data_IF_528398455432
#
_entry.id   IF_528398455432
#
_cell.length_a   1.000
_cell.length_b   1.000
_cell.length_c   1.000
_cell.angle_alpha   90.00
_cell.angle_beta   90.00
_cell.angle_gamma   90.00
#
_symmetry.space_group_name_H-M   'P 1'
#
loop_
_entity.id
_entity.type
_entity.pdbx_description
1 polymer ?
#
# COMPACT_ATOMS: atom_id res chain seq x y z
N UNK A 1 11.58 17.73 -67.26
CA UNK A 1 10.89 18.91 -66.34
C UNK A 1 12.22 19.49 -65.44
N UNK A 2 12.55 20.27 -65.85
CA UNK A 2 13.60 20.72 -64.75
C UNK A 2 13.32 21.10 -63.47
N UNK A 3 13.39 20.15 -62.49
CA UNK A 3 13.08 20.77 -60.73
C UNK A 3 13.93 21.96 -60.36
N UNK A 4 12.69 22.90 -60.13
CA UNK A 4 13.51 24.22 -59.55
C UNK A 4 14.17 23.79 -57.96
N UNK A 5 15.89 24.37 -58.18
CA UNK A 5 16.84 24.17 -57.24
C UNK A 5 16.42 24.77 -56.14
N UNK A 6 15.36 25.20 -56.03
CA UNK A 6 15.01 26.26 -54.82
C UNK A 6 13.68 26.33 -54.09
N UNK A 7 13.29 24.80 -54.14
CA UNK A 7 11.87 24.09 -54.12
C UNK A 7 12.04 23.94 -53.06
N UNK A 8 11.03 24.38 -51.82
CA UNK A 8 10.46 23.42 -50.63
C UNK A 8 10.24 22.23 -50.46
N UNK A 9 9.86 21.46 -51.89
CA UNK A 9 9.40 20.07 -51.92
C UNK A 9 10.56 19.86 -53.62
N UNK A 10 11.84 19.98 -53.26
CA UNK A 10 12.83 19.55 -54.09
C UNK A 10 13.28 18.45 -53.15
N UNK A 11 12.94 17.58 -52.57
CA UNK A 11 14.01 15.96 -51.71
C UNK A 11 14.77 16.21 -52.39
N UNK A 12 16.07 16.88 -52.23
CA UNK A 12 17.76 16.19 -52.33
C UNK A 12 18.78 15.71 -51.71
N UNK A 13 17.89 15.44 -50.67
CA UNK A 13 18.45 14.75 -49.49
C UNK A 13 18.03 13.31 -48.79
N UNK A 14 18.59 12.78 -48.32
CA UNK A 14 18.64 10.86 -47.51
C UNK A 14 17.29 11.62 -46.59
N UNK A 15 16.06 11.20 -46.88
CA UNK A 15 15.37 11.53 -46.01
C UNK A 15 15.27 10.86 -44.20
N UNK A 16 15.41 11.70 -43.05
CA UNK A 16 15.72 11.48 -41.77
C UNK A 16 14.71 10.05 -41.02
N UNK A 17 15.20 9.62 -40.64
CA UNK A 17 14.20 9.20 -39.30
C UNK A 17 13.18 9.40 -38.17
N UNK A 18 11.96 9.61 -37.95
CA UNK A 18 11.30 10.09 -37.36
C UNK A 18 12.28 10.27 -36.06
N UNK A 19 12.81 8.60 -35.58
CA UNK A 19 13.50 8.65 -33.98
C UNK A 19 14.91 9.02 -34.01
N UNK A 20 15.73 10.40 -35.27
CA UNK A 20 16.60 10.88 -35.53
C UNK A 20 16.16 11.90 -35.07
N UNK A 21 15.22 12.46 -35.39
CA UNK A 21 14.48 14.00 -35.68
C UNK A 21 14.31 14.11 -34.20
N UNK A 22 13.50 13.08 -33.74
CA UNK A 22 13.30 13.36 -31.95
C UNK A 22 14.27 14.03 -31.21
N UNK A 23 15.41 12.29 -31.67
CA UNK A 23 16.95 12.78 -30.46
C UNK A 23 17.63 13.66 -30.90
N UNK A 24 17.44 14.67 -32.41
CA UNK A 24 18.21 15.73 -32.43
C UNK A 24 17.49 17.22 -31.90
N UNK A 25 16.10 16.81 -31.53
CA UNK A 25 15.19 18.05 -30.84
C UNK A 25 15.73 17.93 -29.12
N UNK A 26 15.13 16.39 -28.63
CA UNK A 26 15.74 16.49 -27.50
C UNK A 26 16.90 16.90 -26.88
N UNK A 27 17.98 17.04 -27.51
CA UNK A 27 19.18 17.28 -27.49
C UNK A 27 19.27 19.09 -27.72
N UNK A 28 18.76 19.36 -28.22
CA UNK A 28 18.75 21.26 -28.54
C UNK A 28 17.88 21.61 -27.86
N UNK A 29 16.65 21.05 -26.95
CA UNK A 29 16.15 21.48 -26.19
C UNK A 29 16.32 20.94 -25.03
N UNK A 30 17.13 21.39 -23.51
CA UNK A 30 16.81 21.14 -22.58
C UNK A 30 15.80 21.85 -21.55
N UNK A 31 15.50 21.32 -20.56
CA UNK A 31 14.70 21.77 -19.52
C UNK A 31 15.38 23.17 -19.29
N UNK A 32 14.73 24.11 -19.40
CA UNK A 32 14.47 25.27 -19.66
C UNK A 32 14.06 26.25 -18.13
N UNK A 33 13.08 25.25 -17.65
CA UNK A 33 11.98 25.47 -16.67
C UNK A 33 12.37 25.65 -15.73
N UNK A 34 12.53 26.88 -14.18
CA UNK A 34 12.73 26.62 -13.25
C UNK A 34 11.83 25.85 -12.43
N UNK A 35 12.13 25.40 -10.98
CA UNK A 35 11.84 24.67 -10.15
C UNK A 35 10.72 25.46 -9.01
N UNK A 36 9.90 25.03 -8.48
CA UNK A 36 8.61 26.05 -7.59
C UNK A 36 8.12 24.73 -6.86
N UNK A 37 7.78 25.22 -5.55
CA UNK A 37 7.55 24.63 -4.48
C UNK A 37 5.48 25.13 -4.71
N UNK A 38 4.75 24.45 -4.95
CA UNK A 38 3.65 24.68 -5.36
C UNK A 38 2.27 23.73 -4.19
N UNK A 39 1.32 24.49 -3.47
CA UNK A 39 0.18 23.47 -3.12
C UNK A 39 -0.01 21.87 -3.82
N UNK A 40 0.05 21.36 -3.72
CA UNK A 40 -0.31 19.86 -4.30
C UNK A 40 -1.66 19.67 -5.27
N UNK A 41 -2.77 21.07 -4.86
CA UNK A 41 -4.26 21.09 -5.40
C UNK A 41 -3.74 21.63 -6.86
N UNK A 42 -2.67 22.44 -6.77
CA UNK A 42 -2.64 23.19 -8.38
C UNK A 42 -1.48 22.25 -8.92
N UNK A 43 -0.84 21.05 -8.31
CA UNK A 43 -0.03 20.36 -9.33
C UNK A 43 -0.01 19.70 -10.10
N UNK A 44 -1.78 19.41 -10.84
CA UNK A 44 -2.19 18.94 -12.29
C UNK A 44 -1.78 19.98 -13.08
N UNK A 45 -1.24 18.89 -14.13
CA UNK A 45 -0.73 18.88 -15.19
C UNK A 45 1.05 19.71 -15.05
N UNK A 46 1.57 19.18 -13.87
CA UNK A 46 3.20 20.25 -13.24
C UNK A 46 3.97 18.59 -13.82
N UNK A 47 4.99 19.12 -13.79
CA UNK A 47 6.05 18.02 -13.92
C UNK A 47 6.66 17.67 -12.48
N UNK A 48 7.04 17.05 -11.90
CA UNK A 48 8.15 16.42 -10.49
C UNK A 48 9.22 17.33 -10.92
N UNK A 49 9.89 17.58 -10.37
CA UNK A 49 11.24 18.56 -10.57
C UNK A 49 12.26 17.33 -9.69
N UNK A 50 11.62 16.29 -8.90
CA UNK A 50 12.73 15.67 -8.35
C UNK A 50 11.82 14.65 -7.85
N UNK A 51 12.49 13.13 -7.46
CA UNK A 51 11.95 11.80 -6.71
C UNK A 51 10.95 12.37 -5.57
N UNK A 52 10.23 11.89 -5.83
CA UNK A 52 8.68 12.04 -4.15
C UNK A 52 8.79 10.64 -3.76
N UNK A 53 9.98 10.63 -2.27
CA UNK A 53 9.98 9.52 -1.74
C UNK A 53 9.33 9.83 -0.10
N UNK A 54 8.91 8.78 -0.02
CA UNK A 54 8.02 7.87 1.46
C UNK A 54 8.18 8.86 2.84
N UNK A 55 7.81 9.54 3.27
CA UNK A 55 8.03 10.15 4.78
C UNK A 55 7.54 9.55 5.71
N UNK A 56 6.99 8.47 5.14
CA UNK A 56 6.33 7.29 6.83
C UNK A 56 6.09 6.00 6.26
N UNK A 57 5.62 5.15 6.51
CA UNK A 57 5.97 4.07 6.69
C UNK A 57 3.99 3.86 6.09
N UNK A 58 3.26 3.25 5.05
CA UNK A 58 2.09 3.25 4.44
C UNK A 58 1.88 1.34 4.60
N UNK A 59 1.00 0.86 5.68
CA UNK A 59 0.58 1.71 6.90
C UNK A 59 1.45 1.95 7.92
N UNK A 60 1.72 2.91 8.90
CA UNK A 60 2.41 3.90 9.93
C UNK A 60 2.75 2.28 10.83
N UNK A 61 1.76 1.45 11.10
CA UNK A 61 1.72 0.59 12.17
C UNK A 61 1.08 -0.77 12.02
N UNK A 62 1.43 -1.49 12.44
CA UNK A 62 0.81 -3.02 12.46
C UNK A 62 -0.58 -2.59 12.41
N UNK A 63 -1.58 -3.57 11.89
CA UNK A 63 -2.86 -3.07 11.70
C UNK A 63 -3.56 -4.18 11.38
N UNK A 64 -5.20 -4.38 11.70
CA UNK A 64 -6.08 -5.13 10.82
C UNK A 64 -6.55 -5.11 9.63
N UNK A 65 -6.20 -6.34 8.73
CA UNK A 65 -6.91 -6.14 7.24
C UNK A 65 -8.24 -6.11 7.32
N UNK A 66 -8.99 -7.19 8.26
CA UNK A 66 -10.47 -7.09 8.48
C UNK A 66 -11.17 -7.12 9.46
N UNK A 67 -12.27 -6.68 9.84
CA UNK A 67 -13.23 -6.92 10.51
C UNK A 67 -13.52 -8.06 11.57
N UNK A 68 -12.69 -8.73 12.49
CA UNK A 68 -12.51 -9.72 13.07
C UNK A 68 -12.11 -9.89 14.39
N UNK A 69 -11.50 -11.23 14.44
CA UNK A 69 -10.68 -11.44 16.19
C UNK A 69 -9.16 -11.50 16.01
N UNK A 70 -8.57 -10.58 16.69
CA UNK A 70 -7.10 -10.64 17.09
C UNK A 70 -6.60 -11.44 17.84
N UNK A 71 -5.99 -12.21 17.84
CA UNK A 71 -5.29 -13.32 18.55
C UNK A 71 -3.84 -13.35 18.39
N UNK A 72 -3.27 -13.97 19.68
CA UNK A 72 -1.88 -14.55 19.49
C UNK A 72 -2.25 -16.12 18.30
N UNK A 73 -0.79 -16.48 17.47
CA UNK A 73 -1.30 -17.36 16.96
C UNK A 73 -0.89 -18.68 17.71
N UNK A 74 0.45 -18.46 18.49
CA UNK A 74 0.77 -19.66 19.39
C UNK A 74 -0.28 -20.10 20.91
N UNK A 75 -1.25 -19.56 20.81
CA UNK A 75 -2.35 -19.77 21.62
C UNK A 75 -3.84 -20.85 20.81
N UNK A 76 -3.72 -20.90 19.48
CA UNK A 76 -4.83 -21.82 18.65
C UNK A 76 -3.72 -23.26 18.48
N UNK A 77 -5.25 -23.80 18.77
CA UNK A 77 -4.73 -25.49 18.00
C UNK A 77 -4.28 -25.84 16.72
N UNK A 78 -3.75 -26.35 16.34
CA UNK A 78 -3.11 -26.60 15.60
C UNK A 78 -3.95 -27.69 14.11
N UNK A 79 -4.83 -28.44 14.33
CA UNK A 79 -5.86 -29.27 14.16
C UNK A 79 -7.24 -29.31 14.53
N UNK A 80 -7.55 -28.23 15.64
CA UNK A 80 -9.09 -28.39 15.59
C UNK A 80 -9.12 -27.28 16.05
N UNK A 81 -10.82 -26.51 16.07
CA UNK A 81 -11.00 -25.75 16.98
C UNK A 81 -10.16 -25.39 18.00
N UNK A 82 -10.36 -23.83 18.02
CA UNK A 82 -9.50 -23.26 19.58
C UNK A 82 -11.02 -22.10 19.80
N UNK A 83 -11.23 -22.61 21.42
CA UNK A 83 -12.34 -21.63 22.09
C UNK A 83 -11.16 -20.43 22.69
N UNK A 84 -11.40 -19.55 22.50
CA UNK A 84 -11.29 -18.21 23.61
C UNK A 84 -11.59 -16.82 23.53
N UNK A 85 -11.72 -16.53 25.23
CA UNK A 85 -12.56 -15.88 25.55
C UNK A 85 -12.20 -14.15 25.18
N UNK A 86 -13.06 -13.44 24.71
CA UNK A 86 -13.24 -12.27 24.10
C UNK A 86 -12.89 -11.24 25.32
N UNK A 87 -11.59 -10.85 25.12
CA UNK A 87 -11.54 -9.59 25.86
C UNK A 87 -11.72 -8.48 26.39
N UNK A 88 -12.05 -7.97 24.63
CA UNK A 88 -12.41 -6.47 24.23
C UNK A 88 -12.62 -6.63 23.17
N UNK A 89 -12.69 -5.07 22.81
CA UNK A 89 -12.96 -4.82 21.57
C UNK A 89 -12.07 -3.43 21.55
N UNK A 90 -11.41 -3.60 19.82
CA UNK A 90 -10.58 -2.30 19.33
C UNK A 90 -11.05 -2.08 17.73
N UNK A 91 -11.44 -0.54 17.78
CA UNK A 91 -11.75 0.48 16.75
C UNK A 91 -10.85 0.91 16.30
N UNK A 92 -10.69 1.23 15.08
CA UNK A 92 -10.02 1.76 14.25
C UNK A 92 -9.76 3.48 14.91
N UNK A 93 -8.46 4.45 15.00
CA UNK A 93 -8.13 5.20 15.81
C UNK A 93 -8.33 5.57 17.25
N UNK A 94 -8.56 3.84 18.09
CA UNK A 94 -7.95 3.69 19.32
C UNK A 94 -7.01 2.85 19.55
N UNK A 95 -6.22 3.65 21.13
CA UNK A 95 -4.69 3.07 21.10
C UNK A 95 -4.62 1.93 21.46
N UNK A 96 -4.26 0.37 20.81
CA UNK A 96 -4.05 -0.61 21.08
C UNK A 96 -3.59 -1.22 22.96
N UNK A 97 -4.53 -1.69 23.65
CA UNK A 97 -4.38 -2.01 24.61
C UNK A 97 -3.35 -3.36 24.50
N UNK A 98 -2.68 -4.16 25.67
CA UNK A 98 -2.44 -5.54 25.87
C UNK A 98 -3.06 -6.51 25.25
N UNK A 99 -2.94 -7.66 24.62
CA UNK A 99 -3.29 -8.80 24.34
C UNK A 99 -3.11 -9.86 25.57
N UNK A 100 -4.11 -10.35 26.26
CA UNK A 100 -3.37 -11.27 27.47
C UNK A 100 -4.02 -12.70 26.47
N UNK A 101 -2.34 -13.16 27.11
CA UNK A 101 -2.62 -14.64 26.32
C UNK A 101 -3.94 -15.57 26.88
N UNK A 102 -4.06 -16.77 25.91
CA UNK A 102 -5.30 -17.24 25.69
C UNK A 102 -6.73 -16.72 25.67
N UNK A 103 -6.48 -15.66 24.89
CA UNK A 103 -7.94 -14.53 24.65
C UNK A 103 -7.59 -14.00 23.40
N UNK A 104 -8.98 -13.62 23.20
CA UNK A 104 -9.02 -12.77 21.60
C UNK A 104 -9.49 -11.32 21.77
N UNK A 105 -9.03 -10.71 20.99
CA UNK A 105 -9.91 -8.79 20.66
C UNK A 105 -10.56 -9.03 19.74
N UNK A 106 -11.48 -8.66 19.99
CA UNK A 106 -12.55 -7.92 18.53
C UNK A 106 -11.93 -6.81 17.96
N UNK A 107 -11.67 -7.04 16.95
CA UNK A 107 -10.84 -6.01 15.96
C UNK A 107 -11.60 -5.70 14.93
N UNK A 108 -11.37 -4.32 14.21
CA UNK A 108 -12.23 -3.84 13.20
C UNK A 108 -11.05 -3.52 12.45
N UNK A 109 -11.10 -3.24 10.83
CA UNK A 109 -10.11 -2.76 9.82
C UNK A 109 -9.50 -1.56 9.74
N UNK A 110 -8.06 -1.60 10.05
CA UNK A 110 -7.49 0.00 10.21
C UNK A 110 -6.74 0.06 11.83
N UNK A 111 -7.61 -0.93 12.47
CA UNK A 111 -6.78 -0.45 13.87
C UNK A 111 -5.65 -1.43 14.36
N UNK A 112 -5.03 -0.65 15.32
CA UNK A 112 -3.58 -1.60 15.36
C UNK A 112 -3.42 -2.79 16.28
N UNK A 113 -2.47 -3.63 15.53
CA UNK A 113 -2.66 -4.79 16.52
C UNK A 113 -1.93 -4.52 17.92
N UNK A 114 -2.81 -5.03 18.85
CA UNK A 114 -2.04 -5.74 19.69
C UNK A 114 -0.99 -5.80 20.23
N UNK A 115 0.12 -5.25 21.06
CA UNK A 115 1.13 -6.18 21.25
C UNK A 115 0.59 -7.58 21.89
N UNK A 116 1.77 -8.35 21.55
CA UNK A 116 1.01 -9.86 20.74
C UNK A 116 0.23 -10.67 19.91
N UNK A 117 -0.65 -9.95 19.05
CA UNK A 117 -1.03 -10.55 18.72
C UNK A 117 -0.42 -10.35 16.80
N UNK A 118 -0.63 -11.19 16.48
CA UNK A 118 0.10 -11.71 14.83
C UNK A 118 -0.85 -11.89 13.95
N UNK A 119 -2.19 -12.55 14.45
CA UNK A 119 -3.36 -13.21 13.60
C UNK A 119 -4.81 -12.77 13.58
N UNK A 120 -5.30 -12.25 12.72
CA UNK A 120 -6.97 -12.22 12.81
C UNK A 120 -7.80 -12.72 11.94
N UNK A 121 -8.50 -13.50 12.33
CA UNK A 121 -9.73 -14.13 11.95
C UNK A 121 -11.00 -13.30 11.15
N UNK A 122 -11.58 -13.18 10.19
CA UNK A 122 -12.27 -12.91 9.85
C UNK A 122 -13.67 -13.32 11.21
N UNK A 123 -14.48 -12.26 11.09
CA UNK A 123 -15.33 -12.49 12.02
C UNK A 123 -16.83 -13.18 11.45
N UNK A 124 -16.90 -13.20 9.89
CA UNK A 124 -17.84 -14.48 8.70
C UNK A 124 -16.94 -15.79 9.23
N UNK A 125 -15.63 -15.60 9.09
CA UNK A 125 -15.53 -17.38 9.47
C UNK A 125 -15.62 -18.22 10.74
N UNK A 126 -15.84 -17.28 12.05
CA UNK A 126 -15.99 -17.72 13.42
C UNK A 126 -17.27 -18.14 13.55
N UNK A 127 -16.99 -18.30 15.06
CA UNK A 127 -18.74 -18.50 15.74
C UNK A 127 -18.26 -18.01 16.87
N UNK A 128 -19.28 -16.77 17.62
CA UNK A 128 -19.18 -16.19 18.20
C UNK A 128 -20.45 -16.76 19.49
N UNK A 129 -19.93 -16.88 20.78
CA UNK A 129 -20.93 -17.76 21.69
C UNK A 129 -20.77 -17.13 23.40
N UNK A 130 -21.21 -16.28 23.14
CA UNK A 130 -21.22 -14.91 24.45
C UNK A 130 -20.11 -14.23 24.33
N UNK A 131 -19.38 -14.42 25.46
CA UNK A 131 -18.05 -13.85 25.65
C UNK A 131 -17.17 -14.41 25.23
N UNK A 132 -17.25 -16.15 24.25
CA UNK A 132 -16.14 -16.57 24.03
C UNK A 132 -16.76 -16.61 22.34
N UNK A 133 -14.81 -16.83 21.67
CA UNK A 133 -15.07 -16.77 19.73
C UNK A 133 -14.39 -18.41 19.78
N UNK A 134 -14.91 -19.22 18.78
CA UNK A 134 -14.60 -20.55 17.73
C UNK A 134 -13.89 -19.87 16.86
N UNK A 135 -12.72 -20.67 17.17
CA UNK A 135 -11.87 -20.25 15.78
C UNK A 135 -11.37 -21.12 15.03
N UNK A 136 -11.76 -21.72 13.70
CA UNK A 136 -11.76 -22.96 13.01
C UNK A 136 -9.62 -23.08 12.85
N UNK A 137 -9.46 -24.29 12.98
CA UNK A 137 -8.48 -24.68 12.45
C UNK A 137 -7.91 -24.26 11.10
N UNK A 138 -6.35 -24.34 10.52
CA UNK A 138 -5.94 -24.06 9.14
C UNK A 138 -5.69 -22.61 8.69
N UNK A 139 -6.04 -21.68 9.65
CA UNK A 139 -5.17 -19.77 9.15
C UNK A 139 -3.90 -20.38 9.66
N UNK A 140 -3.38 -19.41 8.74
CA UNK A 140 -1.59 -19.37 9.07
C UNK A 140 -1.19 -18.21 10.01
N UNK A 141 -0.27 -18.54 10.62
CA UNK A 141 0.42 -17.28 11.27
C UNK A 141 0.76 -15.76 10.61
N UNK A 142 0.20 -14.99 10.87
CA UNK A 142 0.08 -13.57 10.20
C UNK A 142 -0.80 -13.16 9.71
N UNK A 143 -1.72 -14.27 9.42
CA UNK A 143 -2.91 -13.70 8.54
C UNK A 143 -3.61 -12.71 8.77
N UNK A 144 -3.91 -12.06 7.72
CA UNK A 144 -4.96 -10.50 7.90
C UNK A 144 -4.36 -9.84 8.74
N UNK A 145 -2.91 -9.80 9.26
CA UNK A 145 -2.67 -8.57 10.03
C UNK A 145 -1.34 -8.29 8.70
N UNK A 146 -1.88 -7.15 9.07
CA UNK A 146 -0.88 -6.08 7.99
C UNK A 146 0.23 -5.52 8.63
N UNK A 147 1.76 -5.85 7.94
CA UNK A 147 2.75 -5.00 8.74
C UNK A 147 3.03 -3.73 8.48
N UNK A 148 3.80 -2.21 9.04
CA UNK A 148 4.21 -1.54 8.89
C UNK A 148 4.39 -1.92 7.43
N UNK A 149 4.66 -0.69 6.63
CA UNK A 149 5.37 -0.09 5.71
C UNK A 149 5.31 -1.44 4.23
N UNK A 150 3.89 -2.06 4.35
CA UNK A 150 3.42 -3.30 3.63
C UNK A 150 3.21 -2.65 2.48
N UNK A 151 2.06 -1.47 2.27
CA UNK A 151 2.41 -0.66 1.23
C UNK A 151 3.16 0.44 0.35
N UNK A 152 3.65 0.77 0.92
CA UNK A 152 4.76 1.68 1.44
C UNK A 152 6.08 1.28 2.31
N UNK A 153 7.17 1.44 1.94
CA UNK A 153 8.45 1.53 2.91
C UNK A 153 8.54 3.60 3.19
N UNK A 154 8.83 3.67 4.46
CA UNK A 154 9.57 4.96 4.52
C UNK A 154 10.88 4.95 4.04
N UNK A 155 11.34 6.49 2.85
CA UNK A 155 12.24 6.40 2.23
C UNK A 155 12.32 6.12 0.80
#
# INVERSE_FOLDING_TARGET
MAQLTDDCFAFGGKPMRIEDAVAMIAERFPVVAGTETIPLGLADGRIAAEDVFARHDLPPFANAAVDGYAVRFADLEAETETVLPVSGRLAAGSAAGELAAGTAIRIFTGAPMPPGADTVFMQEDVRREGDRVVLPAGLKPGANARPAGEDLAAG
#
